data_IF_711736612886
#
_entry.id   IF_711736612886
#
_cell.length_a   1.000
_cell.length_b   1.000
_cell.length_c   1.000
_cell.angle_alpha   90.00
_cell.angle_beta   90.00
_cell.angle_gamma   90.00
#
_symmetry.space_group_name_H-M   'P 1'
#
loop_
_entity.id
_entity.type
_entity.pdbx_description
1 polymer ?
#
# COMPACT_ATOMS: atom_id res chain seq x y z
N UNK A 1 -38.68 10.44 26.87
CA UNK A 1 -37.06 10.38 26.64
C UNK A 1 -36.81 9.16 25.50
N UNK A 2 -36.47 10.16 24.49
CA UNK A 2 -36.53 8.73 23.30
C UNK A 2 -35.25 9.00 23.37
N UNK A 3 -34.68 7.65 23.25
CA UNK A 3 -33.22 6.86 23.68
C UNK A 3 -32.77 6.54 21.94
N UNK A 4 -32.34 7.91 21.41
CA UNK A 4 -31.46 8.12 20.20
C UNK A 4 -30.15 7.19 19.96
N UNK A 5 -30.34 6.00 19.95
CA UNK A 5 -29.38 5.11 20.16
C UNK A 5 -28.28 5.78 18.59
N UNK A 6 -27.84 6.26 18.19
CA UNK A 6 -26.62 6.37 17.56
C UNK A 6 -26.08 5.58 17.27
N UNK A 7 -26.21 4.38 16.03
CA UNK A 7 -25.51 3.14 16.08
C UNK A 7 -23.80 3.67 15.54
N UNK A 8 -22.85 3.14 16.90
CA UNK A 8 -21.50 3.40 16.91
C UNK A 8 -20.89 2.91 15.41
N UNK A 9 -20.73 2.97 14.43
CA UNK A 9 -20.58 2.92 13.12
C UNK A 9 -18.88 2.42 13.43
N UNK A 10 -18.66 1.30 13.55
CA UNK A 10 -16.91 0.60 13.30
C UNK A 10 -16.52 0.82 12.13
N UNK A 11 -15.44 1.95 12.00
CA UNK A 11 -14.93 1.45 10.82
C UNK A 11 -13.94 0.03 10.59
N UNK A 12 -14.63 -0.28 9.49
CA UNK A 12 -14.40 -1.65 8.61
C UNK A 12 -12.84 -1.43 7.85
N UNK A 13 -11.75 -1.72 8.61
CA UNK A 13 -10.39 -1.63 7.85
C UNK A 13 -10.68 -2.56 6.44
N UNK A 14 -10.17 -2.47 5.23
CA UNK A 14 -10.10 -3.37 4.24
C UNK A 14 -8.68 -3.49 4.24
N UNK A 15 -8.02 -4.33 4.42
CA UNK A 15 -6.53 -4.49 3.39
C UNK A 15 -6.66 -4.36 2.11
N UNK A 16 -5.99 -2.90 1.80
CA UNK A 16 -5.61 -2.64 0.36
C UNK A 16 -5.04 -3.96 -0.74
N UNK A 17 -5.48 -4.62 -1.49
CA UNK A 17 -5.16 -5.92 -2.28
C UNK A 17 -3.97 -4.99 -3.00
N UNK A 18 -2.39 -6.07 -2.79
CA UNK A 18 -1.39 -5.55 -3.63
C UNK A 18 -1.33 -6.66 -4.70
N UNK A 19 -1.25 -5.92 -6.55
CA UNK A 19 -0.90 -6.41 -7.51
C UNK A 19 0.21 -7.39 -7.40
N UNK A 20 0.92 -7.12 -6.56
CA UNK A 20 2.43 -7.33 -7.00
C UNK A 20 3.15 -7.80 -5.33
N UNK A 21 2.55 -8.61 -4.26
CA UNK A 21 2.46 -8.62 -3.12
C UNK A 21 4.01 -9.44 -2.56
N UNK A 22 4.55 -10.30 -3.67
CA UNK A 22 5.93 -10.95 -3.16
C UNK A 22 6.68 -9.73 -3.04
N UNK A 23 7.13 -8.94 -4.37
CA UNK A 23 7.71 -8.07 -4.91
C UNK A 23 8.04 -6.81 -3.87
N UNK A 24 6.62 -6.50 -3.43
CA UNK A 24 6.08 -5.65 -2.21
C UNK A 24 7.37 -6.20 -1.06
N UNK A 25 6.67 -7.19 -0.50
CA UNK A 25 7.35 -7.64 0.52
C UNK A 25 9.20 -7.82 0.09
N UNK A 26 9.46 -7.79 -0.85
CA UNK A 26 11.51 -7.69 -0.96
C UNK A 26 11.54 -6.73 -0.61
N UNK A 27 11.14 -5.51 -1.51
CA UNK A 27 11.08 -4.35 -1.65
C UNK A 27 11.24 -3.64 0.02
N UNK A 28 10.09 -4.31 0.65
CA UNK A 28 10.17 -3.69 2.34
C UNK A 28 10.95 -3.91 2.83
N UNK A 29 11.37 -5.67 2.85
CA UNK A 29 12.49 -6.37 3.63
C UNK A 29 14.09 -5.87 3.25
N UNK A 30 14.25 -5.59 2.48
CA UNK A 30 15.70 -4.48 1.80
C UNK A 30 15.59 -2.59 2.69
N UNK A 31 14.15 -2.18 2.17
CA UNK A 31 14.12 -1.31 3.10
C UNK A 31 14.49 -0.78 4.41
N UNK A 32 13.76 -2.25 5.61
CA UNK A 32 13.68 -2.37 6.31
C UNK A 32 15.21 -2.93 6.74
N UNK A 33 16.17 -3.40 5.96
CA UNK A 33 17.41 -4.10 6.24
C UNK A 33 18.28 -2.47 6.49
N UNK A 34 18.06 -1.34 5.84
CA UNK A 34 18.34 -0.25 5.45
C UNK A 34 17.81 1.08 6.25
N UNK A 35 17.36 0.62 7.58
CA UNK A 35 16.74 1.71 8.30
C UNK A 35 15.10 2.35 8.12
N UNK A 36 14.97 2.10 6.70
CA UNK A 36 13.81 2.48 6.16
C UNK A 36 12.30 2.20 6.58
N UNK A 37 11.11 2.48 7.25
CA UNK A 37 9.95 2.22 7.23
C UNK A 37 9.34 2.50 6.39
N UNK A 38 9.08 1.62 5.41
CA UNK A 38 7.76 2.00 4.13
C UNK A 38 6.50 1.15 3.91
N UNK A 39 5.73 1.82 3.59
CA UNK A 39 4.44 1.39 3.93
C UNK A 39 3.97 0.27 2.33
N UNK A 40 3.55 -0.37 2.49
CA UNK A 40 3.18 -1.41 0.96
C UNK A 40 2.68 -1.14 -0.20
N UNK A 41 1.65 0.12 0.28
CA UNK A 41 1.06 0.68 -0.76
C UNK A 41 1.86 1.33 -1.80
N UNK A 42 2.59 2.39 -0.66
CA UNK A 42 3.59 3.55 -1.41
C UNK A 42 4.66 2.72 -2.40
N UNK A 43 5.05 1.15 -1.71
CA UNK A 43 5.99 0.59 -2.89
C UNK A 43 5.23 0.04 -3.99
N UNK A 44 4.51 -0.53 -4.10
CA UNK A 44 3.66 -0.88 -5.25
C UNK A 44 3.44 0.02 -6.00
N UNK A 45 2.65 1.39 -5.49
CA UNK A 45 2.43 2.96 -6.43
C UNK A 45 3.96 3.21 -7.01
N UNK A 46 5.21 3.09 -6.38
CA UNK A 46 6.36 3.75 -6.54
C UNK A 46 6.61 2.68 -7.50
N UNK A 47 6.85 1.76 -7.32
CA UNK A 47 7.41 0.36 -8.44
C UNK A 47 6.19 0.47 -10.07
N UNK A 48 5.02 1.18 -9.53
CA UNK A 48 4.21 0.92 -10.77
C UNK A 48 4.23 2.46 -12.03
N UNK A 49 4.68 3.68 -11.17
CA UNK A 49 5.23 4.76 -11.75
C UNK A 49 6.47 4.51 -12.43
N UNK A 50 7.51 3.87 -11.76
CA UNK A 50 8.97 3.48 -11.87
C UNK A 50 8.85 2.58 -13.28
N UNK A 51 7.93 1.78 -13.32
CA UNK A 51 8.07 0.67 -14.69
C UNK A 51 7.41 1.73 -15.52
N UNK A 52 6.52 2.07 -15.63
CA UNK A 52 5.82 3.03 -16.61
C UNK A 52 6.69 3.53 -17.03
N UNK A 53 7.64 5.26 -16.24
CA UNK A 53 8.26 6.11 -16.63
C UNK A 53 9.52 4.98 -17.63
N UNK A 54 10.05 3.83 -17.23
CA UNK A 54 10.79 3.63 -18.12
C UNK A 54 10.97 2.78 -18.98
N UNK A 55 9.32 2.02 -19.23
CA UNK A 55 8.47 1.79 -20.21
C UNK A 55 8.35 2.54 -21.57
N UNK A 56 8.31 3.91 -21.25
CA UNK A 56 8.59 4.78 -22.23
C UNK A 56 9.81 5.15 -22.55
N UNK A 57 11.12 4.99 -21.69
CA UNK A 57 12.16 5.31 -22.22
C UNK A 57 12.87 4.08 -22.86
N UNK A 58 12.05 3.24 -23.27
CA UNK A 58 13.07 2.31 -24.53
C UNK A 58 12.24 2.14 -25.69
N UNK A 59 11.50 3.09 -25.94
CA UNK A 59 11.03 3.63 -27.52
C UNK A 59 11.73 4.87 -28.46
#
# INVERSE_FOLDING_TARGET
>A
MDSTTQPMQFLQYRTPKLIYPEDVRRMRSLLAAAGYMAFELDLERLWDEFSQANSFRGK
#
